data_IF_832884221268
#
_entry.id   IF_832884221268
#
_cell.length_a   1.000
_cell.length_b   1.000
_cell.length_c   1.000
_cell.angle_alpha   90.00
_cell.angle_beta   90.00
_cell.angle_gamma   90.00
#
_symmetry.space_group_name_H-M   'P 1'
#
loop_
_entity.id
_entity.type
_entity.pdbx_description
1 polymer ?
#
# COMPACT_ATOMS: atom_id res chain seq x y z
N UNK A 1 -4.33 -1.06 -52.66
CA UNK A 1 -4.34 -0.71 -51.64
C UNK A 1 -3.82 -2.03 -50.69
N UNK A 2 -2.94 -2.06 -50.18
CA UNK A 2 -2.94 -3.33 -49.62
C UNK A 2 -3.62 -3.41 -48.29
N UNK A 3 -3.77 -4.50 -48.05
CA UNK A 3 -4.64 -5.49 -47.03
C UNK A 3 -3.88 -5.29 -45.69
N UNK A 4 -3.80 -4.32 -44.93
CA UNK A 4 -3.45 -4.25 -43.47
C UNK A 4 -4.19 -6.18 -42.79
N UNK A 5 -3.36 -6.66 -42.84
CA UNK A 5 -3.66 -7.85 -41.73
C UNK A 5 -4.03 -7.60 -40.52
N UNK A 6 -5.39 -7.49 -40.08
CA UNK A 6 -5.64 -7.20 -38.32
C UNK A 6 -5.67 -8.25 -37.55
N UNK A 7 -4.87 -9.60 -37.19
CA UNK A 7 -3.59 -10.26 -36.85
C UNK A 7 -2.68 -9.91 -36.36
N UNK A 8 -1.77 -9.26 -37.90
CA UNK A 8 0.09 -8.12 -37.35
C UNK A 8 -0.75 -7.19 -36.85
N UNK A 9 -1.83 -6.36 -37.41
CA UNK A 9 -2.17 -5.03 -35.94
C UNK A 9 -2.44 -5.25 -34.49
N UNK A 10 -2.66 -6.37 -34.33
CA UNK A 10 -2.91 -7.03 -33.23
C UNK A 10 -1.84 -7.56 -32.28
N UNK A 11 -0.95 -8.22 -32.84
CA UNK A 11 0.25 -8.61 -32.50
C UNK A 11 1.23 -7.49 -32.31
N UNK A 12 1.21 -6.81 -33.16
CA UNK A 12 1.70 -5.69 -32.63
C UNK A 12 1.28 -4.34 -31.89
N UNK A 13 0.24 -4.59 -31.47
CA UNK A 13 -0.35 -3.52 -30.47
C UNK A 13 -0.22 -4.32 -29.50
N UNK A 14 -0.13 -5.74 -28.97
CA UNK A 14 -0.26 -6.53 -27.87
C UNK A 14 1.40 -5.94 -27.69
N UNK A 15 2.48 -6.41 -28.25
CA UNK A 15 3.63 -6.02 -28.41
C UNK A 15 4.30 -5.01 -27.80
N UNK A 16 3.59 -3.69 -28.56
CA UNK A 16 3.87 -2.51 -28.01
C UNK A 16 3.33 -1.99 -26.70
N UNK A 17 2.20 -2.74 -26.18
CA UNK A 17 1.04 -2.78 -24.97
C UNK A 17 2.50 -3.44 -24.00
N UNK A 18 2.86 -4.90 -24.34
CA UNK A 18 3.84 -5.44 -23.30
C UNK A 18 5.32 -4.51 -23.49
N UNK A 19 5.50 -4.08 -24.20
CA UNK A 19 6.92 -3.23 -24.21
C UNK A 19 6.82 -2.03 -23.08
N UNK A 20 5.79 -1.08 -23.44
CA UNK A 20 5.18 0.31 -22.95
C UNK A 20 5.17 -0.36 -21.28
N UNK A 21 4.44 -1.24 -20.89
CA UNK A 21 4.06 -1.52 -19.41
C UNK A 21 5.05 -2.25 -19.05
N UNK A 22 6.10 -2.70 -19.83
CA UNK A 22 7.36 -3.12 -18.92
C UNK A 22 8.65 -1.66 -18.79
N UNK A 23 8.26 -0.61 -19.88
CA UNK A 23 9.02 0.84 -19.39
C UNK A 23 8.05 1.65 -19.14
N UNK A 24 7.67 1.32 -18.17
CA UNK A 24 7.25 1.92 -16.75
C UNK A 24 8.23 2.15 -15.54
N UNK A 25 8.98 3.67 -15.80
CA UNK A 25 10.03 3.12 -14.60
C UNK A 25 9.35 2.82 -13.03
N UNK A 26 10.61 2.08 -12.66
CA UNK A 26 9.98 1.57 -11.32
C UNK A 26 9.15 2.61 -10.62
N UNK A 27 8.38 2.44 -9.70
CA UNK A 27 7.55 3.57 -9.17
C UNK A 27 8.60 3.65 -8.02
N UNK A 28 9.05 2.42 -7.51
CA UNK A 28 10.05 2.39 -6.10
C UNK A 28 10.99 1.68 -6.37
N UNK A 29 12.35 1.81 -6.08
CA UNK A 29 13.27 0.49 -6.05
C UNK A 29 13.00 -0.65 -5.30
N UNK A 30 12.57 -2.09 -5.87
CA UNK A 30 12.35 -2.52 -6.00
C UNK A 30 13.33 -4.04 -6.40
N UNK A 31 13.69 -4.96 -5.85
CA UNK A 31 15.28 -6.15 -6.55
C UNK A 31 13.62 -7.30 -6.32
N UNK A 32 13.85 -8.23 -7.08
CA UNK A 32 13.06 -9.10 -7.53
C UNK A 32 14.01 -10.30 -8.03
N UNK A 33 14.32 -11.20 -6.82
CA UNK A 33 14.81 -12.34 -7.07
C UNK A 33 13.87 -13.47 -8.13
N UNK A 34 14.91 -14.43 -9.12
CA UNK A 34 14.15 -15.23 -9.68
C UNK A 34 13.53 -16.61 -8.95
N UNK A 35 13.54 -16.67 -7.28
CA UNK A 35 13.01 -17.07 -6.49
C UNK A 35 11.59 -16.62 -6.17
N UNK A 36 11.57 -15.50 -6.20
CA UNK A 36 10.29 -14.43 -5.50
C UNK A 36 10.65 -14.04 -4.50
N UNK A 37 12.28 -13.94 -3.81
CA UNK A 37 12.63 -13.35 -2.78
C UNK A 37 12.79 -12.10 -3.23
N UNK A 38 12.14 -10.99 -2.45
CA UNK A 38 12.52 -9.53 -2.94
C UNK A 38 13.11 -8.68 -1.88
N UNK A 39 13.80 -7.39 -1.97
CA UNK A 39 14.14 -6.18 -1.44
C UNK A 39 13.90 -4.80 -1.69
N UNK A 40 12.82 -4.40 -0.96
CA UNK A 40 12.33 -3.05 -1.40
C UNK A 40 12.83 -2.12 -0.39
N UNK A 41 12.94 -0.82 -1.22
CA UNK A 41 13.95 0.28 -0.38
C UNK A 41 12.95 1.30 -0.18
N UNK A 42 11.98 1.32 1.06
CA UNK A 42 10.75 2.00 1.55
C UNK A 42 11.10 3.52 1.61
N UNK A 43 12.44 3.88 1.71
CA UNK A 43 12.53 5.41 1.21
C UNK A 43 11.87 6.10 -0.32
N UNK A 44 11.90 5.40 -1.00
CA UNK A 44 11.80 5.11 -2.22
C UNK A 44 9.91 5.62 -3.04
N UNK A 45 9.62 4.64 -1.82
CA UNK A 45 7.97 4.70 -1.94
C UNK A 45 7.32 6.16 -1.68
N UNK A 46 6.76 6.32 -3.29
CA UNK A 46 6.08 7.64 -3.11
C UNK A 46 4.38 7.25 -2.68
N UNK A 47 3.67 6.97 -1.70
CA UNK A 47 2.32 6.78 -1.35
C UNK A 47 1.37 7.77 -2.28
N UNK A 48 0.22 7.41 -2.61
CA UNK A 48 -0.96 8.62 -3.39
C UNK A 48 -2.11 8.03 -3.02
N UNK A 49 -2.69 9.33 -2.89
CA UNK A 49 -4.22 9.71 -2.32
C UNK A 49 -4.91 8.36 -1.82
N UNK A 50 -5.26 8.34 -0.73
CA UNK A 50 -5.94 7.13 -0.01
C UNK A 50 -7.65 7.88 0.43
N UNK A 51 -8.51 6.95 -0.77
CA UNK A 51 -9.89 7.72 -0.15
C UNK A 51 -10.26 7.12 1.16
N UNK A 52 -10.55 8.25 1.85
CA UNK A 52 -11.15 7.73 3.58
C UNK A 52 -12.49 7.88 3.28
N UNK A 53 -13.22 8.99 2.41
CA UNK A 53 -14.64 9.09 1.97
C UNK A 53 -14.85 10.67 2.71
N UNK A 54 -13.92 11.16 2.86
CA UNK A 54 -13.43 12.45 3.81
C UNK A 54 -12.92 13.68 3.31
N UNK A 55 -13.51 14.70 2.51
CA UNK A 55 -12.18 15.75 2.09
C UNK A 55 -12.01 16.52 2.69
N UNK A 56 -10.16 16.74 2.95
CA UNK A 56 -9.14 17.49 3.70
C UNK A 56 -8.45 16.31 4.05
N UNK A 57 -8.87 14.84 4.26
CA UNK A 57 -8.56 14.19 4.87
C UNK A 57 -6.49 13.94 4.00
N UNK A 58 -5.69 13.97 4.73
CA UNK A 58 -4.37 13.96 4.18
C UNK A 58 -3.56 12.25 4.59
N UNK A 59 -4.20 11.78 3.88
CA UNK A 59 -4.41 10.00 3.96
C UNK A 59 -3.13 9.33 2.38
N UNK A 60 -2.06 8.76 2.58
CA UNK A 60 -1.35 8.58 1.31
C UNK A 60 -1.11 7.10 1.86
N UNK A 61 -1.23 5.97 1.17
CA UNK A 61 -1.02 4.82 1.00
C UNK A 61 -0.91 4.30 -0.31
N UNK A 62 0.81 3.37 -0.30
CA UNK A 62 1.44 2.18 -1.68
C UNK A 62 1.05 0.99 -1.11
N UNK A 63 0.31 0.12 -1.94
CA UNK A 63 1.20 -1.26 -1.73
C UNK A 63 2.34 -1.90 -2.79
N UNK A 64 3.26 -2.31 -1.99
CA UNK A 64 4.37 -2.74 -2.08
C UNK A 64 4.56 -3.79 -3.28
N UNK A 65 3.75 -4.39 -3.06
CA UNK A 65 3.57 -6.19 -2.95
C UNK A 65 2.38 -6.45 -4.16
N UNK A 66 2.27 -7.43 -4.95
CA UNK A 66 0.90 -7.75 -6.01
C UNK A 66 0.55 -8.67 -5.16
N UNK A 67 -0.61 -9.40 -5.29
CA UNK A 67 -1.33 -10.22 -4.84
C UNK A 67 -0.59 -11.84 -5.89
N UNK A 68 -0.10 -11.33 -7.05
CA UNK A 68 0.65 -12.63 -7.79
C UNK A 68 2.28 -12.62 -6.53
N UNK A 69 2.73 -11.62 -6.41
CA UNK A 69 4.02 -11.68 -5.47
C UNK A 69 3.72 -12.36 -4.35
N UNK A 70 3.07 -12.16 -3.67
CA UNK A 70 2.94 -11.97 -2.10
C UNK A 70 1.24 -12.53 -1.99
N UNK A 71 0.67 -13.98 -2.31
CA UNK A 71 -0.84 -14.25 -2.35
C UNK A 71 -1.44 -13.97 -0.93
N UNK A 72 -0.30 -14.01 0.30
CA UNK A 72 -1.16 -14.15 1.35
C UNK A 72 -0.67 -13.07 2.14
N UNK A 73 0.05 -12.22 2.14
CA UNK A 73 0.59 -11.42 3.09
C UNK A 73 0.58 -9.72 2.38
N UNK A 74 -0.31 -9.06 2.44
CA UNK A 74 -0.57 -7.62 1.75
C UNK A 74 1.02 -6.44 2.67
N UNK A 75 1.30 -5.60 2.01
CA UNK A 75 2.28 -5.00 2.61
C UNK A 75 2.40 -3.61 1.58
N UNK A 76 2.56 -2.55 2.45
CA UNK A 76 2.84 -1.17 1.51
C UNK A 76 3.53 -0.31 2.89
N UNK A 77 3.10 1.00 1.89
CA UNK A 77 3.64 2.18 3.11
C UNK A 77 2.56 3.31 3.30
N UNK A 78 2.11 3.60 4.46
CA UNK A 78 1.24 4.75 4.46
C UNK A 78 2.17 6.12 4.90
N UNK A 79 1.65 7.19 4.83
CA UNK A 79 1.79 8.21 5.07
C UNK A 79 0.35 9.24 6.00
N UNK A 80 0.50 10.20 6.34
CA UNK A 80 -0.47 10.61 7.30
C UNK A 80 -0.30 11.66 7.67
N UNK A 81 -0.88 13.17 7.50
CA UNK A 81 -0.09 14.40 8.09
C UNK A 81 -1.63 14.89 9.22
N UNK A 82 -1.67 15.23 10.35
CA UNK A 82 -2.57 16.56 10.71
C UNK A 82 -4.09 15.88 10.67
N UNK A 83 -4.47 14.32 10.81
CA UNK A 83 -5.47 13.39 10.02
C UNK A 83 -5.79 12.73 11.37
N UNK A 84 -6.69 12.45 11.53
CA UNK A 84 -7.53 11.43 11.99
C UNK A 84 -8.80 10.69 11.14
N UNK A 85 -9.07 9.46 10.92
CA UNK A 85 -9.67 8.78 9.90
C UNK A 85 -10.65 7.68 10.66
N UNK A 86 -11.97 7.04 10.55
CA UNK A 86 -12.19 5.97 10.79
C UNK A 86 -11.97 4.81 10.01
N UNK A 87 -11.56 3.73 10.50
CA UNK A 87 -11.44 2.23 9.96
C UNK A 87 -11.66 1.23 10.74
N UNK A 88 -12.56 0.42 10.30
CA UNK A 88 -12.43 -1.02 10.90
C UNK A 88 -11.89 -2.17 10.27
N UNK A 89 -10.99 -2.76 10.57
CA UNK A 89 -10.14 -3.87 9.73
C UNK A 89 -10.79 -4.93 9.85
N UNK A 90 -10.87 -5.77 8.86
CA UNK A 90 -11.59 -7.41 8.68
C UNK A 90 -10.38 -7.66 8.52
N UNK A 91 -9.13 -7.37 8.45
CA UNK A 91 -7.89 -8.14 8.79
C UNK A 91 -7.00 -8.06 9.84
N UNK A 92 -6.11 -8.68 9.79
CA UNK A 92 -5.10 -8.07 11.19
C UNK A 92 -3.80 -7.45 10.25
N UNK A 93 -3.38 -6.38 11.25
CA UNK A 93 -2.37 -5.66 10.45
C UNK A 93 -1.44 -5.30 11.46
N UNK A 94 -0.08 -5.30 11.21
CA UNK A 94 0.99 -5.20 11.75
C UNK A 94 2.05 -3.83 10.82
N UNK A 95 2.21 -2.79 12.02
CA UNK A 95 2.67 -1.30 11.64
C UNK A 95 3.79 -1.69 12.19
N UNK A 96 4.87 -0.98 11.14
CA UNK A 96 6.51 -0.40 12.12
C UNK A 96 6.84 0.94 11.59
N UNK A 97 6.89 1.84 12.69
CA UNK A 97 6.37 3.31 12.52
C UNK A 97 8.13 3.34 12.18
N UNK A 98 8.20 4.03 10.91
CA UNK A 98 9.43 4.49 10.09
C UNK A 98 9.95 5.98 10.36
N UNK A 99 9.33 6.68 10.71
CA UNK A 99 8.95 7.75 11.11
C UNK A 99 7.83 8.35 11.86
N UNK A 100 7.99 9.45 12.34
CA UNK A 100 6.81 10.45 12.98
C UNK A 100 5.92 9.91 14.59
N UNK A 101 5.00 10.07 14.28
CA UNK A 101 4.01 8.92 15.49
C UNK A 101 2.80 8.47 15.32
N UNK A 102 2.25 7.69 15.22
CA UNK A 102 1.23 6.99 14.79
C UNK A 102 0.52 6.44 16.00
N UNK A 103 -0.92 6.74 16.34
CA UNK A 103 -1.73 6.87 17.57
C UNK A 103 -2.99 6.01 16.95
N UNK A 104 -3.20 4.84 17.65
CA UNK A 104 -4.25 3.95 17.27
C UNK A 104 -5.44 4.39 18.18
N UNK A 105 -6.83 5.07 18.11
CA UNK A 105 -7.91 5.68 18.75
C UNK A 105 -8.65 4.33 18.84
N UNK A 106 -9.05 3.66 19.93
CA UNK A 106 -9.77 2.78 20.65
C UNK A 106 -10.65 2.42 21.91
N UNK A 107 -11.85 2.59 21.60
CA UNK A 107 -12.74 2.91 23.28
C UNK A 107 -12.20 3.72 24.04
N UNK A 108 -11.50 4.82 23.37
CA UNK A 108 -11.67 6.21 24.56
C UNK A 108 -9.96 6.13 24.78
N UNK A 109 -8.98 4.95 24.55
CA UNK A 109 -7.94 4.85 24.74
C UNK A 109 -7.13 4.75 23.23
N UNK A 110 -5.77 5.20 23.89
CA UNK A 110 -4.54 5.17 23.16
C UNK A 110 -3.80 4.41 22.78
N UNK A 111 -3.16 3.85 21.80
CA UNK A 111 -2.11 2.90 21.68
C UNK A 111 -1.41 3.95 20.60
N UNK A 112 0.25 4.22 21.29
CA UNK A 112 1.29 4.87 20.44
C UNK A 112 2.25 4.01 19.79
N UNK A 113 2.57 4.37 18.83
CA UNK A 113 4.14 3.65 17.99
C UNK A 113 4.79 5.27 17.43
N UNK A 114 6.04 5.50 18.00
CA UNK A 114 6.89 6.14 17.64
C UNK A 114 7.83 5.76 16.38
N UNK A 115 8.42 6.45 16.07
CA UNK A 115 10.13 6.11 15.29
C UNK A 115 10.29 4.75 15.95
N UNK A 116 11.13 3.57 14.87
CA UNK A 116 10.91 2.25 15.23
C UNK A 116 10.29 1.45 16.47
N UNK A 117 8.88 1.97 16.59
CA UNK A 117 7.97 1.14 17.22
C UNK A 117 6.95 0.13 16.35
N UNK A 118 6.58 -0.82 17.19
CA UNK A 118 5.56 -1.54 16.38
C UNK A 118 4.21 -1.59 17.16
N UNK A 119 3.22 -1.41 15.97
CA UNK A 119 1.99 -1.84 16.62
C UNK A 119 1.14 -3.08 15.87
N UNK A 120 0.32 -3.59 16.62
CA UNK A 120 -0.46 -4.56 16.07
C UNK A 120 -1.83 -4.22 16.12
N UNK A 121 -2.69 -4.67 15.54
CA UNK A 121 -4.18 -4.12 15.40
C UNK A 121 -4.66 -5.68 14.68
N UNK A 122 -5.49 -6.35 15.71
CA UNK A 122 -6.18 -7.46 15.43
C UNK A 122 -7.18 -7.40 14.25
N UNK A 123 -8.05 -8.25 13.81
CA UNK A 123 -8.97 -8.55 13.04
C UNK A 123 -10.06 -8.30 13.54
N UNK A 124 -11.09 -7.43 13.43
CA UNK A 124 -12.78 -7.04 13.79
C UNK A 124 -12.17 -5.79 14.54
N UNK A 125 -11.11 -5.16 14.45
CA UNK A 125 -10.75 -3.76 15.04
C UNK A 125 -11.30 -2.27 14.71
N UNK A 126 -12.41 -1.69 15.49
CA UNK A 126 -12.81 -0.53 14.80
C UNK A 126 -12.02 0.53 15.44
N UNK A 127 -11.56 1.29 14.89
CA UNK A 127 -10.59 2.20 15.25
C UNK A 127 -10.94 3.69 14.65
N UNK A 128 -9.92 4.53 15.12
CA UNK A 128 -9.11 5.62 14.49
C UNK A 128 -7.95 5.21 13.73
N UNK A 129 -7.85 5.47 12.93
CA UNK A 129 -5.87 6.24 12.73
C UNK A 129 -5.80 7.64 13.04
N UNK A 130 -4.70 8.03 14.04
CA UNK A 130 -4.72 9.12 13.93
C UNK A 130 -3.44 9.48 14.15
N UNK A 131 -3.19 10.52 13.71
CA UNK A 131 -1.61 11.68 13.36
C UNK A 131 -1.53 12.78 13.50
N UNK A 132 -1.54 13.36 15.17
CA UNK A 132 -1.42 14.60 15.30
C UNK A 132 -0.30 15.93 14.55
N UNK A 133 0.58 14.90 14.30
CA UNK A 133 1.97 15.82 13.28
C UNK A 133 2.09 15.12 12.03
N UNK A 134 2.60 14.26 11.71
CA UNK A 134 3.09 13.31 10.61
C UNK A 134 3.19 11.85 11.16
N UNK A 135 3.28 11.08 10.15
CA UNK A 135 3.22 9.59 10.26
C UNK A 135 3.47 8.93 8.96
N UNK A 136 4.90 8.56 9.00
CA UNK A 136 5.18 7.41 8.29
C UNK A 136 5.22 5.70 8.38
N UNK A 137 5.09 4.81 7.94
CA UNK A 137 5.06 3.56 8.49
C UNK A 137 4.68 2.17 7.67
N UNK A 138 5.37 1.36 7.80
CA UNK A 138 5.21 0.28 6.94
C UNK A 138 3.68 -0.77 7.40
N UNK A 139 3.07 -1.63 6.59
CA UNK A 139 1.73 -1.96 7.06
C UNK A 139 2.10 -3.45 6.48
N UNK A 140 1.89 -4.28 6.96
CA UNK A 140 2.07 -5.80 6.54
C UNK A 140 -0.11 -6.63 7.25
N UNK A 141 -0.57 -6.74 6.24
CA UNK A 141 -1.82 -7.48 6.49
C UNK A 141 -2.08 -8.90 6.22
N UNK A 142 -2.61 -9.39 6.54
CA UNK A 142 -3.35 -10.94 6.77
C UNK A 142 -5.00 -10.66 6.58
N UNK A 143 -6.01 -11.25 5.52
CA UNK A 143 -4.88 -11.60 3.98
C UNK A 143 -4.50 -10.56 3.02
N UNK A 144 -3.93 -10.45 1.91
CA UNK A 144 -3.23 -9.86 1.20
C UNK A 144 -4.06 -8.73 0.65
N UNK A 145 -5.23 -9.31 -0.01
CA UNK A 145 -6.34 -8.27 -0.79
C UNK A 145 -7.19 -7.57 0.72
N UNK A 146 -6.31 -6.94 1.86
CA UNK A 146 -6.93 -6.49 2.85
C UNK A 146 -8.00 -5.42 2.02
N UNK A 147 -7.97 -4.36 0.94
CA UNK A 147 -8.63 -3.34 0.20
C UNK A 147 -9.56 -4.05 -0.06
N UNK A 148 -10.13 -5.50 -0.47
CA UNK A 148 -11.15 -5.81 -0.52
C UNK A 148 -12.41 -6.65 0.34
N UNK A 149 -11.99 -6.48 1.34
CA UNK A 149 -12.46 -7.22 2.48
C UNK A 149 -13.70 -5.95 3.22
N UNK A 150 -14.82 -6.64 2.97
CA UNK A 150 -16.31 -5.69 3.80
C UNK A 150 -16.65 -6.41 4.74
#
# INVERSE_FOLDING_TARGET
MENINEQAIEEIVRRIITEKLGQVAPEFEKHVDPSGIMSIKTSTVKPEKFDTGKEGDKVYLKDVVTLEESPRLGCGVMEMDQTSFAWTLKYDEVDYIIDGTLEIDIDGRKVVGNKGDLIYIPRNSSIHFTVPNHARFVYVTYPANWAELE
#
